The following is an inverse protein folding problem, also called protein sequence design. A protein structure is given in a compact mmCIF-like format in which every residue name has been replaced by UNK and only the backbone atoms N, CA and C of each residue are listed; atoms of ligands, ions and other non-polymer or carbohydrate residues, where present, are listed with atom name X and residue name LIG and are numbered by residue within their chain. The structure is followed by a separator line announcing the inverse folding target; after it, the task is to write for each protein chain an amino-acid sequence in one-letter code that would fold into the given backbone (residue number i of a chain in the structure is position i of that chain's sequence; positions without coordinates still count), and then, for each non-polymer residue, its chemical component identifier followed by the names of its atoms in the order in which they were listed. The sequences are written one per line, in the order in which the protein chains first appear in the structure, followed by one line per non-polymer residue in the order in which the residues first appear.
data_IF_745999120880
#
_entry.id   IF_745999120880
#
_cell.length_a   1.000
_cell.length_b   1.000
_cell.length_c   1.000
_cell.angle_alpha   90.00
_cell.angle_beta   90.00
_cell.angle_gamma   90.00
#
_symmetry.space_group_name_H-M   'P 1'
#
loop_
_entity.id
_entity.type
_entity.pdbx_description
1 polymer ?
#
# COMPACT_ATOMS: atom_id res chain seq x y z
N UNK A 1 -21.55 -1.90 1.55
CA UNK A 1 -19.80 -1.04 2.27
C UNK A 1 -19.62 -3.02 2.33
N UNK A 2 -18.70 -3.27 1.51
CA UNK A 2 -17.90 -4.33 1.86
C UNK A 2 -16.82 -3.61 2.59
N UNK A 3 -16.18 -4.44 3.70
CA UNK A 3 -15.09 -4.08 4.84
C UNK A 3 -13.68 -3.83 3.78
N UNK A 4 -13.21 -2.92 3.49
CA UNK A 4 -11.36 -3.27 3.34
C UNK A 4 -10.59 -3.82 4.11
N UNK A 5 -10.76 -5.38 3.91
CA UNK A 5 -9.35 -6.19 4.65
C UNK A 5 -8.08 -5.44 4.46
N UNK A 6 -7.83 -4.85 5.29
CA UNK A 6 -5.84 -4.92 4.87
C UNK A 6 -5.59 -6.62 5.24
N UNK A 7 -4.98 -7.36 3.89
CA UNK A 7 -4.32 -8.41 4.11
C UNK A 7 -2.98 -8.51 4.91
N UNK A 8 -2.89 -10.17 5.49
CA UNK A 8 -1.51 -9.70 6.16
C UNK A 8 -0.31 -9.64 5.64
N UNK A 9 -0.16 -8.38 5.94
CA UNK A 9 1.32 -7.79 5.24
C UNK A 9 2.89 -8.82 5.04
N UNK A 10 3.38 -9.91 5.88
CA UNK A 10 3.70 -10.80 6.35
C UNK A 10 4.10 -11.76 5.46
N UNK A 11 2.64 -12.31 5.12
CA UNK A 11 2.59 -13.30 4.27
C UNK A 11 2.63 -12.65 2.60
N UNK A 12 2.50 -11.89 2.09
CA UNK A 12 2.67 -11.03 0.64
C UNK A 12 4.02 -10.60 0.89
N UNK A 13 4.79 -10.45 1.89
CA UNK A 13 6.57 -10.41 1.63
C UNK A 13 7.09 -11.25 1.69
N UNK A 14 6.81 -12.62 2.04
CA UNK A 14 7.12 -13.99 1.71
C UNK A 14 6.94 -14.42 0.30
N UNK A 15 5.59 -14.30 -0.10
CA UNK A 15 5.73 -14.27 -1.62
C UNK A 15 6.03 -13.56 -2.13
N UNK A 16 6.55 -12.22 -1.96
CA UNK A 16 7.19 -11.35 -2.92
C UNK A 16 9.01 -11.89 -3.08
N UNK A 17 8.98 -12.71 -1.82
CA UNK A 17 10.48 -13.43 -1.92
C UNK A 17 11.03 -14.13 -2.46
N UNK A 18 9.57 -15.06 -2.14
CA UNK A 18 9.38 -16.58 -3.29
C UNK A 18 9.44 -16.12 -4.55
N UNK A 19 9.01 -15.05 -4.95
CA UNK A 19 8.77 -14.76 -6.77
C UNK A 19 9.97 -14.04 -6.75
N UNK A 20 10.68 -13.47 -5.79
CA UNK A 20 11.85 -13.32 -6.55
C UNK A 20 13.14 -14.08 -6.33
N UNK A 21 12.53 -15.17 -5.73
CA UNK A 21 13.96 -16.41 -5.94
C UNK A 21 14.44 -16.23 -4.62
N UNK A 22 14.03 -15.86 -3.69
CA UNK A 22 14.85 -15.58 -2.73
C UNK A 22 13.92 -15.93 -1.33
N UNK A 23 12.80 -17.19 -1.46
CA UNK A 23 12.21 -17.98 -0.07
C UNK A 23 13.15 -17.82 1.29
N UNK A 24 12.04 -17.05 2.02
CA UNK A 24 13.00 -17.16 3.79
C UNK A 24 12.91 -18.58 4.20
N UNK A 25 13.85 -18.68 4.88
CA UNK A 25 14.06 -20.02 5.51
C UNK A 25 13.42 -19.80 6.58
N UNK A 26 13.36 -21.48 7.27
CA UNK A 26 12.49 -21.61 8.27
C UNK A 26 12.94 -20.76 9.64
N UNK A 27 14.48 -20.88 9.77
CA UNK A 27 15.76 -20.12 10.68
C UNK A 27 15.08 -18.43 10.06
N UNK A 28 15.40 -17.83 9.42
CA UNK A 28 14.69 -16.41 9.16
C UNK A 28 13.21 -16.17 9.41
N UNK A 29 12.28 -17.14 9.41
CA UNK A 29 11.10 -17.11 9.95
C UNK A 29 10.75 -16.87 11.47
N UNK A 30 11.16 -17.59 12.37
CA UNK A 30 11.84 -18.30 13.34
C UNK A 30 12.36 -16.83 14.42
N UNK A 31 13.74 -16.37 13.42
CA UNK A 31 14.30 -15.24 13.87
C UNK A 31 13.14 -13.94 13.59
N UNK A 32 12.11 -13.73 13.14
CA UNK A 32 11.13 -12.54 13.00
C UNK A 32 11.99 -12.17 12.02
N UNK A 33 13.05 -12.05 11.11
CA UNK A 33 13.05 -11.07 9.71
C UNK A 33 12.12 -10.96 8.68
N UNK A 34 11.37 -11.62 8.54
CA UNK A 34 9.63 -11.24 7.87
C UNK A 34 9.25 -10.14 8.57
N UNK A 35 9.36 -10.45 10.04
CA UNK A 35 8.33 -9.02 10.69
C UNK A 35 9.39 -7.67 11.31
N UNK A 36 10.86 -7.53 10.98
CA UNK A 36 11.46 -6.59 10.87
C UNK A 36 11.48 -6.29 10.14
N UNK A 37 11.13 -6.62 8.63
CA UNK A 37 11.11 -5.79 7.16
C UNK A 37 9.89 -5.42 7.02
N UNK A 38 8.37 -5.93 7.74
CA UNK A 38 7.01 -5.42 7.70
C UNK A 38 7.68 -4.11 8.43
N UNK A 39 7.97 -4.22 9.97
CA UNK A 39 8.26 -2.92 10.81
C UNK A 39 8.80 -1.80 9.72
N UNK A 40 10.06 -2.17 9.33
CA UNK A 40 11.09 -1.40 8.79
C UNK A 40 10.58 -0.47 7.38
N UNK A 41 9.56 -1.32 6.56
CA UNK A 41 8.82 -0.81 5.46
C UNK A 41 7.14 -0.29 5.99
N UNK A 42 7.26 -0.42 7.62
CA UNK A 42 5.69 0.58 7.70
C UNK A 42 5.32 1.84 7.11
N UNK A 43 4.37 1.92 7.05
CA UNK A 43 3.84 3.47 6.82
C UNK A 43 4.44 4.55 7.82
N UNK A 44 4.58 4.18 9.41
CA UNK A 44 5.14 4.63 10.39
C UNK A 44 6.35 5.48 10.43
N UNK A 45 7.12 3.78 10.06
CA UNK A 45 8.94 4.21 10.10
C UNK A 45 9.48 5.22 8.72
N UNK A 46 8.66 4.31 7.63
CA UNK A 46 9.11 5.02 6.36
C UNK A 46 8.42 6.36 5.92
N UNK A 47 7.06 6.79 6.71
CA UNK A 47 6.67 8.43 7.12
C UNK A 47 7.83 9.18 8.13
N UNK A 48 8.55 8.97 8.91
CA UNK A 48 8.69 9.50 10.00
C UNK A 48 10.35 9.65 9.25
N UNK A 49 10.91 8.82 8.49
CA UNK A 49 12.41 8.78 7.99
C UNK A 49 12.11 10.03 6.79
N UNK A 50 11.34 9.67 6.25
CA UNK A 50 11.22 10.82 5.15
C UNK A 50 10.49 12.64 5.30
N UNK A 51 10.19 12.25 6.71
CA UNK A 51 9.82 13.65 7.40
C UNK A 51 11.15 14.02 8.21
N UNK A 52 11.67 13.32 8.52
CA UNK A 52 13.16 13.61 9.14
C UNK A 52 14.40 13.87 8.27
N UNK A 53 14.77 13.66 6.77
CA UNK A 53 15.34 13.74 5.93
C UNK A 53 15.18 15.09 5.18
N UNK A 54 15.96 15.99 5.61
CA UNK A 54 15.78 17.32 4.91
C UNK A 54 15.90 17.01 3.01
N UNK A 55 15.06 17.38 2.60
CA UNK A 55 15.53 16.98 1.07
C UNK A 55 13.87 17.22 0.14
N UNK A 56 14.35 17.50 -0.93
CA UNK A 56 13.20 17.34 -2.06
C UNK A 56 14.02 16.50 -3.25
N UNK A 57 13.06 15.90 -3.42
CA UNK A 57 12.92 14.90 -5.02
C UNK A 57 12.59 16.37 -5.97
N UNK A 58 13.38 16.43 -6.88
CA UNK A 58 12.33 16.63 -8.27
C UNK A 58 12.18 15.94 -9.67
N UNK A 59 11.00 15.83 -9.68
CA UNK A 59 10.27 15.02 -10.84
C UNK A 59 10.02 15.82 -11.93
N UNK A 60 10.79 15.37 -12.74
CA UNK A 60 10.60 16.24 -14.13
C UNK A 60 10.85 17.99 -13.43
N UNK A 61 10.16 19.04 -13.79
CA UNK A 61 10.22 20.31 -13.58
C UNK A 61 9.37 20.67 -12.19
N UNK A 62 9.02 19.60 -11.60
CA UNK A 62 8.67 20.28 -10.06
C UNK A 62 9.29 19.42 -9.17
N UNK A 63 9.65 20.27 -7.90
CA UNK A 63 10.07 19.65 -6.40
C UNK A 63 9.29 19.30 -5.66
N UNK A 64 9.34 17.89 -5.29
CA UNK A 64 8.40 17.42 -4.14
C UNK A 64 9.32 17.61 -2.94
N UNK A 65 8.45 18.15 -1.84
CA UNK A 65 9.38 17.68 -0.26
C UNK A 65 8.96 15.99 0.27
N UNK A 66 9.88 15.41 0.56
CA UNK A 66 10.21 13.98 0.93
C UNK A 66 9.08 13.63 1.71
N UNK A 67 8.18 14.72 2.77
CA UNK A 67 6.91 14.65 3.16
C UNK A 67 6.11 13.76 2.17
N UNK A 68 5.97 14.63 1.33
CA UNK A 68 4.81 14.77 -0.17
C UNK A 68 4.28 13.62 -0.72
N UNK A 69 4.98 12.66 -0.67
CA UNK A 69 5.19 10.95 -0.96
C UNK A 69 4.16 10.22 0.12
N UNK A 70 3.92 10.75 1.72
CA UNK A 70 3.36 9.83 2.67
C UNK A 70 2.23 10.94 3.51
N UNK A 71 1.42 10.55 2.55
CA UNK A 71 -0.14 11.34 3.13
C UNK A 71 -0.97 11.03 4.26
N UNK A 72 -1.16 9.79 3.95
CA UNK A 72 -2.04 9.11 5.25
C UNK A 72 -2.14 7.57 5.53
N UNK A 73 -1.59 6.89 4.21
CA UNK A 73 -1.54 5.13 4.23
C UNK A 73 -3.00 4.46 4.40
N UNK A 74 -3.98 5.36 4.80
CA UNK A 74 -5.15 4.65 5.30
C UNK A 74 -6.09 4.39 3.88
N UNK A 75 -6.46 3.06 4.13
CA UNK A 75 -7.99 2.26 3.07
C UNK A 75 -9.06 3.02 3.90
N UNK A 76 -9.91 3.43 2.78
CA UNK A 76 -11.27 4.26 2.74
C UNK A 76 -11.11 5.94 2.84
N UNK A 77 -10.33 5.98 2.90
CA UNK A 77 -9.67 7.70 3.24
C UNK A 77 -10.26 8.26 1.87
N UNK A 78 -11.11 8.02 0.81
CA UNK A 78 -11.61 8.76 -0.11
C UNK A 78 -12.98 9.23 0.52
N UNK A 79 -14.18 8.35 1.28
CA UNK A 79 -14.78 8.82 2.02
C UNK A 79 -14.74 10.36 2.91
N UNK A 80 -13.54 10.83 3.00
CA UNK A 80 -13.30 12.26 3.85
C UNK A 80 -12.92 13.36 3.07
N UNK A 81 -13.20 12.82 1.27
CA UNK A 81 -12.92 13.83 0.77
C UNK A 81 -14.42 14.37 -0.03
N UNK A 82 -14.35 15.07 -0.79
CA UNK A 82 -16.40 15.25 -1.71
C UNK A 82 -16.24 14.49 -2.46
N UNK A 83 -16.31 13.05 -2.21
CA UNK A 83 -16.70 12.15 -2.99
C UNK A 83 -18.29 12.37 -2.83
N UNK A 84 -19.02 12.06 -3.37
CA UNK A 84 -20.69 11.70 -2.88
C UNK A 84 -20.83 10.70 -3.61
N UNK A 85 -22.26 9.72 -2.71
CA UNK A 85 -22.27 7.94 -2.87
C UNK A 85 -22.34 8.12 -4.38
N UNK A 86 -23.09 8.94 -5.44
CA UNK A 86 -23.31 8.60 -6.35
C UNK A 86 -21.89 8.67 -7.02
N UNK A 87 -21.36 9.78 -7.01
CA UNK A 87 -20.19 9.71 -7.77
C UNK A 87 -19.14 7.80 -7.67
N UNK A 88 -19.36 7.23 -6.09
CA UNK A 88 -18.44 5.82 -5.62
C UNK A 88 -19.36 5.11 -6.54
N UNK A 89 -20.64 5.08 -6.21
CA UNK A 89 -21.56 4.26 -7.01
C UNK A 89 -21.15 4.25 -8.64
N UNK A 90 -21.10 5.53 -9.43
CA UNK A 90 -20.32 5.38 -10.76
C UNK A 90 -19.39 4.87 -10.72
N UNK A 91 -18.16 4.93 -9.77
CA UNK A 91 -17.18 4.24 -9.99
C UNK A 91 -16.83 2.87 -9.85
N UNK A 92 -17.98 2.18 -8.95
CA UNK A 92 -17.64 0.85 -8.20
C UNK A 92 -18.43 0.26 -9.96
N UNK A 93 -19.25 0.90 -10.65
CA UNK A 93 -20.19 0.49 -11.52
C UNK A 93 -18.85 0.29 -12.76
N UNK A 94 -18.48 1.16 -12.89
CA UNK A 94 -16.90 1.22 -13.84
C UNK A 94 -16.15 -0.02 -13.78
N UNK A 95 -15.66 0.17 -12.62
CA UNK A 95 -14.78 -0.95 -12.43
C UNK A 95 -15.17 -2.31 -12.46
N UNK A 96 -16.70 -2.56 -11.98
CA UNK A 96 -17.47 -3.96 -12.29
C UNK A 96 -17.37 -4.37 -13.45
N UNK A 97 -17.70 -3.08 -14.34
CA UNK A 97 -18.03 -3.38 -16.04
C UNK A 97 -16.47 -3.55 -16.80
N UNK A 98 -15.48 -3.23 -16.20
CA UNK A 98 -14.39 -3.35 -17.18
C UNK A 98 -13.19 -4.79 -16.76
N UNK A 99 -13.71 -4.84 -15.30
CA UNK A 99 -13.14 -6.22 -15.06
C UNK A 99 -14.25 -7.34 -14.96
N UNK A 100 -15.13 -7.22 -15.45
CA UNK A 100 -15.96 -8.84 -15.21
C UNK A 100 -15.62 -9.51 -16.29
N UNK A 101 -15.99 -10.82 -16.23
CA UNK A 101 -14.97 -12.00 -16.67
C UNK A 101 -13.27 -12.12 -16.87
N UNK A 102 -12.70 -11.02 -15.86
CA UNK A 102 -11.28 -10.91 -16.26
C UNK A 102 -10.63 -11.98 -14.68
N UNK A 103 -12.03 -12.35 -13.60
CA UNK A 103 -11.41 -12.84 -12.33
C UNK A 103 -10.90 -12.03 -11.70
N UNK A 104 -10.30 -10.59 -11.58
CA UNK A 104 -10.01 -9.75 -10.64
C UNK A 104 -11.52 -9.03 -9.79
N UNK A 105 -11.39 -9.02 -8.77
CA UNK A 105 -12.34 -8.15 -7.92
C UNK A 105 -11.53 -7.58 -6.75
N UNK A 106 -12.15 -6.28 -6.68
CA UNK A 106 -11.79 -5.70 -5.55
C UNK A 106 -12.51 -5.80 -3.92
N UNK A 107 -11.74 -6.47 -3.16
CA UNK A 107 -12.62 -6.86 -2.26
C UNK A 107 -12.88 -5.79 -0.70
#
# INVERSE_FOLDING_TARGET
MKRCYVIPTDRNVEKIADFIGKPFSDIEKEAGIVGSIVELCSFEKMSALAASMEGSQKLMNIEFQNDSFFRKGVVGDWMNYNITPEMAGSLDKLVSENFDGSGFTFM
#
